data_IF_209017202053
#
_entry.id   IF_209017202053
#
_cell.length_a   1.000
_cell.length_b   1.000
_cell.length_c   1.000
_cell.angle_alpha   90.00
_cell.angle_beta   90.00
_cell.angle_gamma   90.00
#
_symmetry.space_group_name_H-M   'P 1'
#
loop_
_entity.id
_entity.type
_entity.pdbx_description
1 polymer ?
#
# COMPACT_ATOMS: atom_id res chain seq x y z
N UNK A 1 -0.66 8.74 30.96
CA UNK A 1 -0.87 7.50 30.87
C UNK A 1 -1.72 7.70 29.39
N UNK A 2 -0.39 8.13 28.60
CA UNK A 2 -1.05 8.24 26.91
C UNK A 2 -0.93 7.07 26.20
N UNK A 3 -2.36 7.13 25.62
CA UNK A 3 -2.65 5.88 24.82
C UNK A 3 -1.93 6.29 23.37
N UNK A 4 -0.98 5.48 23.35
CA UNK A 4 -0.03 5.51 21.94
C UNK A 4 -1.05 5.22 20.95
N UNK A 5 -0.66 5.69 19.76
CA UNK A 5 -1.77 4.84 18.56
C UNK A 5 -1.21 3.49 18.13
N UNK A 6 -0.60 2.69 18.67
CA UNK A 6 -0.78 1.76 19.07
C UNK A 6 -1.94 1.00 19.14
N UNK A 7 -2.58 0.94 18.09
CA UNK A 7 -3.46 -0.54 17.80
C UNK A 7 -4.49 -0.84 18.79
N UNK A 8 -5.76 -0.39 18.38
CA UNK A 8 -7.08 -1.14 18.78
C UNK A 8 -7.03 -2.56 17.07
N UNK A 9 -5.91 -3.76 17.62
CA UNK A 9 -5.91 -4.55 16.63
C UNK A 9 -6.60 -5.78 16.85
N UNK A 10 -7.41 -6.23 16.55
CA UNK A 10 -8.10 -7.63 17.03
C UNK A 10 -7.53 -8.59 16.28
N UNK A 11 -7.24 -9.51 17.25
CA UNK A 11 -6.62 -10.99 16.85
C UNK A 11 -7.39 -12.10 16.99
N UNK A 12 -7.33 -12.73 16.05
CA UNK A 12 -8.32 -14.15 16.12
C UNK A 12 -7.90 -15.27 15.23
N UNK A 13 -7.41 -16.63 16.05
CA UNK A 13 -6.49 -17.67 15.49
C UNK A 13 -7.88 -18.89 15.03
N UNK A 14 -8.17 -18.77 14.06
CA UNK A 14 -9.13 -19.57 13.15
C UNK A 14 -7.95 -21.16 13.48
N UNK A 15 -9.03 -21.80 14.52
CA UNK A 15 -9.06 -23.22 14.72
C UNK A 15 -9.93 -23.76 13.88
N UNK A 16 -10.25 -23.61 12.46
CA UNK A 16 -11.62 -24.44 11.70
C UNK A 16 -12.85 -24.57 12.17
N UNK A 17 -13.28 -23.58 12.94
CA UNK A 17 -14.32 -23.08 13.43
C UNK A 17 -15.16 -21.97 12.51
N UNK A 18 -15.61 -22.44 11.60
CA UNK A 18 -16.15 -21.00 11.02
C UNK A 18 -17.54 -20.62 11.58
N UNK A 19 -18.16 -20.90 12.31
CA UNK A 19 -19.04 -20.33 13.22
C UNK A 19 -18.51 -19.48 14.61
N UNK A 20 -17.66 -19.80 14.83
CA UNK A 20 -17.21 -19.10 16.20
C UNK A 20 -16.48 -17.44 14.96
N UNK A 21 -15.60 -17.87 14.09
CA UNK A 21 -15.13 -16.78 13.10
C UNK A 21 -16.39 -16.06 13.19
N UNK A 22 -17.60 -16.66 12.55
CA UNK A 22 -18.76 -15.38 11.87
C UNK A 22 -19.09 -14.93 13.32
N UNK A 23 -19.52 -15.37 14.83
CA UNK A 23 -19.48 -15.10 16.06
C UNK A 23 -18.83 -13.70 15.83
N UNK A 24 -17.47 -13.56 16.38
CA UNK A 24 -16.25 -13.19 16.48
C UNK A 24 -16.30 -11.90 15.33
N UNK A 25 -16.24 -11.97 14.35
CA UNK A 25 -16.01 -10.94 13.03
C UNK A 25 -17.61 -10.16 13.35
N UNK A 26 -18.40 -11.11 13.81
CA UNK A 26 -20.04 -9.51 13.89
C UNK A 26 -19.87 -9.05 15.02
N UNK A 27 -18.84 -9.20 15.92
CA UNK A 27 -19.20 -8.64 17.10
C UNK A 27 -17.85 -7.37 17.24
N UNK A 28 -16.90 -7.89 16.19
CA UNK A 28 -15.77 -6.99 15.97
C UNK A 28 -15.74 -5.81 15.03
N UNK A 29 -16.52 -6.44 14.35
CA UNK A 29 -16.32 -5.11 12.95
C UNK A 29 -17.62 -4.15 13.47
N UNK A 30 -18.58 -3.82 13.66
CA UNK A 30 -18.92 -2.83 14.15
C UNK A 30 -18.19 -2.21 14.83
N UNK A 31 -17.27 -2.35 15.88
CA UNK A 31 -16.52 -1.79 17.07
C UNK A 31 -15.10 -1.42 15.84
N UNK A 32 -14.44 -1.99 15.19
CA UNK A 32 -13.56 -1.88 13.92
C UNK A 32 -13.38 -0.65 13.53
N UNK A 33 -15.12 -0.45 12.51
CA UNK A 33 -15.56 0.36 11.81
C UNK A 33 -15.93 1.88 12.63
N UNK A 34 -16.13 1.61 13.82
CA UNK A 34 -16.41 2.94 14.35
C UNK A 34 -15.29 3.33 15.15
N UNK A 35 -13.87 2.72 15.50
CA UNK A 35 -12.50 3.59 15.58
C UNK A 35 -12.04 3.70 14.75
N UNK A 36 -12.04 2.68 13.19
CA UNK A 36 -11.49 3.57 12.30
C UNK A 36 -11.98 4.51 11.75
N UNK A 37 -12.77 5.10 12.59
CA UNK A 37 -13.25 7.38 12.13
C UNK A 37 -12.13 7.79 12.43
N UNK A 38 -11.39 7.31 13.65
CA UNK A 38 -10.35 8.03 13.72
C UNK A 38 -8.71 8.01 13.95
N UNK A 39 -8.26 6.58 13.78
CA UNK A 39 -7.49 5.87 13.71
C UNK A 39 -7.33 4.71 12.68
N UNK A 40 -6.78 4.10 12.36
CA UNK A 40 -6.38 2.65 11.15
C UNK A 40 -6.96 2.05 12.34
N UNK A 41 -7.57 1.03 11.96
CA UNK A 41 -7.98 -0.53 12.94
C UNK A 41 -7.40 -1.61 12.09
N UNK A 42 -6.62 -2.38 12.62
CA UNK A 42 -6.36 -3.98 11.91
C UNK A 42 -7.03 -5.01 12.63
N UNK A 43 -7.29 -6.20 12.06
CA UNK A 43 -8.21 -7.08 12.19
C UNK A 43 -7.17 -8.29 11.50
N UNK A 44 -6.59 -8.77 12.74
CA UNK A 44 -5.77 -9.77 12.05
C UNK A 44 -6.33 -11.43 12.04
N UNK A 45 -6.29 -12.27 11.52
CA UNK A 45 -7.15 -13.48 11.84
C UNK A 45 -5.67 -14.74 11.30
N UNK A 46 -4.92 -15.29 12.29
CA UNK A 46 -4.51 -16.29 12.23
C UNK A 46 -5.15 -17.67 11.15
N UNK A 47 -4.35 -18.10 10.47
CA UNK A 47 -4.42 -18.89 9.53
C UNK A 47 -5.97 -19.04 8.65
N UNK A 48 -6.54 -17.85 9.09
CA UNK A 48 -7.77 -17.16 8.19
C UNK A 48 -7.47 -16.91 6.67
N UNK A 49 -6.26 -17.42 5.73
CA UNK A 49 -6.41 -17.31 4.45
C UNK A 49 -7.03 -18.65 3.63
N UNK A 50 -7.65 -19.78 4.42
CA UNK A 50 -8.15 -20.77 3.86
C UNK A 50 -9.55 -20.56 3.74
N UNK A 51 -10.11 -19.47 4.57
CA UNK A 51 -11.06 -19.05 4.49
C UNK A 51 -11.65 -17.79 3.97
N UNK A 52 -10.90 -17.20 3.44
CA UNK A 52 -10.83 -15.72 2.70
C UNK A 52 -12.11 -15.44 2.28
N UNK A 53 -12.82 -15.92 1.48
CA UNK A 53 -14.39 -16.06 0.97
C UNK A 53 -15.46 -15.77 2.18
N UNK A 54 -15.71 -16.33 2.87
CA UNK A 54 -16.00 -16.19 3.99
C UNK A 54 -15.86 -15.16 4.79
N UNK A 55 -14.77 -14.38 5.15
CA UNK A 55 -14.44 -13.46 5.13
C UNK A 55 -15.17 -12.23 5.02
N UNK A 56 -14.57 -12.31 3.70
CA UNK A 56 -15.03 -11.29 2.52
C UNK A 56 -16.50 -11.06 2.63
N UNK A 57 -17.61 -12.70 2.60
CA UNK A 57 -19.01 -12.43 2.63
C UNK A 57 -19.21 -11.83 3.96
N UNK A 58 -18.82 -11.93 4.72
CA UNK A 58 -19.69 -10.77 6.50
C UNK A 58 -18.95 -9.97 6.39
N UNK A 59 -17.81 -9.09 5.65
CA UNK A 59 -17.48 -7.82 5.96
C UNK A 59 -18.64 -7.05 4.87
N UNK A 60 -18.75 -7.90 3.54
CA UNK A 60 -19.88 -7.09 2.48
C UNK A 60 -21.26 -7.08 3.45
N UNK A 61 -21.61 -7.87 4.49
CA UNK A 61 -22.74 -7.71 5.29
C UNK A 61 -23.24 -7.26 6.09
N UNK A 62 -22.11 -6.39 6.30
CA UNK A 62 -21.73 -5.19 7.94
C UNK A 62 -21.21 -3.80 6.97
N UNK A 63 -21.08 -3.93 4.99
CA UNK A 63 -20.63 -2.53 4.79
C UNK A 63 -19.44 -1.95 5.11
N UNK A 64 -18.11 -3.14 5.26
CA UNK A 64 -17.02 -2.66 5.71
C UNK A 64 -16.34 -2.83 4.53
N UNK A 65 -15.94 -1.71 4.37
CA UNK A 65 -14.87 -1.91 3.56
C UNK A 65 -13.09 -1.82 4.38
N UNK A 66 -12.24 -2.26 3.86
CA UNK A 66 -11.18 -2.54 4.59
C UNK A 66 -9.82 -3.63 3.27
N UNK A 67 -8.72 -3.00 3.66
CA UNK A 67 -7.44 -3.26 2.48
C UNK A 67 -7.23 -4.71 3.02
N UNK A 68 -7.24 -5.80 2.04
CA UNK A 68 -6.97 -7.32 2.50
C UNK A 68 -5.62 -7.39 2.23
N UNK A 69 -4.95 -7.74 3.27
CA UNK A 69 -3.37 -8.77 3.18
C UNK A 69 -3.41 -10.42 3.54
N UNK A 70 -3.20 -11.13 2.48
CA UNK A 70 -3.70 -12.43 2.51
C UNK A 70 -2.12 -12.84 2.28
N UNK A 71 -0.97 -13.34 3.10
CA UNK A 71 -0.75 -14.55 2.89
C UNK A 71 0.85 -14.23 2.58
N UNK A 72 1.36 -14.20 4.33
CA UNK A 72 3.13 -13.94 5.03
C UNK A 72 2.65 -14.99 6.04
N UNK A 73 2.44 -16.50 6.04
CA UNK A 73 2.41 -16.87 7.06
C UNK A 73 0.82 -17.41 7.71
N UNK A 74 0.11 -17.67 6.54
CA UNK A 74 -0.99 -17.73 6.53
C UNK A 74 -2.36 -17.18 7.13
N UNK A 75 -1.64 -15.75 7.36
CA UNK A 75 -2.31 -14.42 8.09
C UNK A 75 -3.12 -14.32 6.75
N UNK A 76 -4.98 -13.58 7.30
CA UNK A 76 -5.48 -13.19 6.74
C UNK A 76 -5.82 -11.40 7.72
N UNK A 77 -5.27 -10.24 7.22
CA UNK A 77 -5.44 -8.69 7.94
C UNK A 77 -5.98 -8.11 7.03
N UNK A 78 -7.17 -7.33 7.83
CA UNK A 78 -8.58 -6.45 7.00
C UNK A 78 -7.71 -4.98 7.89
N UNK A 79 -7.45 -4.21 7.15
CA UNK A 79 -7.30 -2.45 7.35
C UNK A 79 -8.17 -2.06 7.33
N UNK A 80 -9.22 -1.52 8.36
CA UNK A 80 -10.03 -0.41 8.36
C UNK A 80 -8.96 1.11 8.49
N UNK A 81 -8.80 1.58 7.57
CA UNK A 81 -8.16 2.99 6.86
C UNK A 81 -9.30 3.93 7.60
N UNK A 82 -8.51 4.83 8.25
CA UNK A 82 -8.71 6.42 8.86
C UNK A 82 -8.83 7.62 7.70
N UNK A 83 -10.22 8.04 7.93
CA UNK A 83 -10.13 9.35 7.06
C UNK A 83 -9.07 10.09 6.15
N UNK A 84 -8.23 9.98 7.50
CA UNK A 84 -6.40 11.07 7.23
C UNK A 84 -5.80 10.01 5.98
N UNK A 85 -5.96 8.88 6.79
CA UNK A 85 -4.87 8.09 5.75
C UNK A 85 -5.69 8.18 4.18
N UNK A 86 -7.11 7.76 4.52
CA UNK A 86 -7.54 7.86 2.30
C UNK A 86 -7.39 9.20 2.18
N UNK A 87 -7.27 10.09 3.24
CA UNK A 87 -7.10 11.75 2.31
C UNK A 87 -5.28 11.62 1.96
N UNK A 88 -4.59 10.71 2.60
CA UNK A 88 -3.53 10.45 1.81
C UNK A 88 -3.14 9.97 0.66
N UNK A 89 -4.08 9.41 -0.17
CA UNK A 89 -4.10 8.66 -1.49
C UNK A 89 -4.64 9.89 -2.51
N UNK A 90 -4.73 10.88 -1.84
CA UNK A 90 -4.69 12.21 -3.07
C UNK A 90 -3.96 12.53 -3.55
N UNK A 91 -2.67 12.35 -3.12
CA UNK A 91 -1.38 12.31 -4.29
C UNK A 91 -1.49 12.07 -5.53
N UNK A 92 -1.77 10.84 -5.59
CA UNK A 92 -1.79 10.08 -6.99
C UNK A 92 -3.27 10.17 -7.99
N UNK A 93 -4.05 10.72 -7.11
CA UNK A 93 -5.45 11.25 -7.76
C UNK A 93 -5.02 13.06 -8.03
N UNK A 94 -4.43 13.50 -7.73
CA UNK A 94 -3.64 14.62 -8.39
C UNK A 94 -3.05 14.61 -9.37
N UNK A 95 -2.23 13.65 -9.06
CA UNK A 95 -0.88 13.24 -10.36
C UNK A 95 -1.99 12.97 -11.65
N UNK A 96 -3.00 11.89 -11.54
CA UNK A 96 -3.83 11.73 -12.50
C UNK A 96 -4.61 13.22 -13.08
N UNK A 97 -5.24 13.79 -12.07
CA UNK A 97 -5.97 14.86 -12.49
C UNK A 97 -4.80 15.99 -13.33
N UNK A 98 -3.77 15.76 -12.77
CA UNK A 98 -2.58 17.09 -13.57
C UNK A 98 -2.09 16.38 -15.24
N UNK A 99 -1.90 15.06 -15.28
CA UNK A 99 -1.78 14.55 -16.52
C UNK A 99 -2.51 14.72 -17.50
N UNK A 100 -4.10 15.23 -17.07
CA UNK A 100 -5.22 15.06 -18.28
C UNK A 100 -4.60 16.58 -18.71
N UNK A 101 -4.27 17.51 -17.88
CA UNK A 101 -4.17 18.98 -18.83
C UNK A 101 -3.07 18.59 -19.55
N UNK A 102 -1.96 17.81 -19.62
CA UNK A 102 -1.09 17.70 -20.77
C UNK A 102 -1.53 16.58 -22.25
N UNK A 103 -2.82 16.24 -21.95
CA UNK A 103 -3.25 15.24 -22.82
C UNK A 103 -3.49 16.78 -24.39
N UNK A 104 -2.94 17.95 -24.43
CA UNK A 104 -3.55 18.66 -25.30
C UNK A 104 -4.50 19.00 -25.82
N UNK A 105 -5.41 18.28 -25.07
CA UNK A 105 -6.84 19.05 -24.97
C UNK A 105 -7.33 20.52 -24.80
N UNK A 106 -7.65 21.30 -25.57
CA UNK A 106 -7.89 22.72 -25.00
C UNK A 106 -9.01 22.59 -24.03
N UNK A 107 -9.71 21.98 -23.48
CA UNK A 107 -10.76 22.33 -22.22
C UNK A 107 -10.24 21.26 -21.57
N UNK A 108 -9.81 21.73 -19.83
CA UNK A 108 -9.49 20.90 -19.11
C UNK A 108 -10.50 19.75 -18.90
N UNK A 109 -11.97 20.43 -18.72
CA UNK A 109 -12.72 19.53 -18.02
C UNK A 109 -13.22 17.87 -19.32
N UNK A 110 -12.62 18.44 -20.70
CA UNK A 110 -12.55 17.56 -21.80
C UNK A 110 -11.37 17.05 -21.26
N UNK A 111 -10.19 17.01 -21.05
CA UNK A 111 -9.21 16.40 -20.63
C UNK A 111 -9.27 15.61 -19.71
N UNK A 112 -9.65 15.82 -18.78
CA UNK A 112 -10.20 14.97 -17.62
C UNK A 112 -10.94 13.87 -17.96
N UNK A 113 -12.28 14.19 -18.80
CA UNK A 113 -12.89 13.02 -18.99
C UNK A 113 -12.60 12.03 -20.11
N UNK A 114 -11.29 12.72 -21.06
CA UNK A 114 -10.25 11.73 -21.82
C UNK A 114 -9.33 10.82 -21.12
N UNK A 115 -8.96 11.31 -19.99
CA UNK A 115 -7.87 10.49 -19.02
C UNK A 115 -8.70 9.76 -18.25
N UNK A 116 -9.83 9.95 -18.05
CA UNK A 116 -11.15 8.94 -17.25
C UNK A 116 -11.56 7.86 -18.20
N UNK A 117 -11.65 7.96 -19.60
CA UNK A 117 -11.30 6.87 -20.61
C UNK A 117 -10.24 6.26 -21.10
N UNK A 118 -9.13 6.73 -20.64
CA UNK A 118 -7.81 5.93 -20.94
C UNK A 118 -7.21 5.38 -19.76
N UNK A 119 -7.60 6.07 -18.42
CA UNK A 119 -7.02 4.89 -17.62
C UNK A 119 -7.97 4.87 -16.51
N UNK A 120 -8.36 3.65 -15.93
CA UNK A 120 -9.27 3.08 -15.05
C UNK A 120 -8.75 3.03 -13.60
N UNK A 121 -9.01 3.91 -12.64
CA UNK A 121 -8.80 3.78 -11.49
C UNK A 121 -9.45 2.16 -11.18
N UNK A 122 -8.12 1.07 -10.83
CA UNK A 122 -8.65 -0.31 -10.50
C UNK A 122 -9.40 -0.36 -9.08
N UNK A 123 -9.29 0.91 -8.22
CA UNK A 123 -9.80 1.10 -7.00
C UNK A 123 -9.18 -0.23 -6.11
N UNK A 124 -9.06 0.18 -4.68
CA UNK A 124 -8.89 -0.26 -3.34
C UNK A 124 -9.29 -1.59 -3.40
N UNK A 125 -8.76 -2.57 -4.76
CA UNK A 125 -9.28 -3.81 -4.69
C UNK A 125 -9.00 -5.20 -5.67
N UNK A 126 -7.90 -4.51 -6.39
CA UNK A 126 -6.35 -5.10 -7.52
C UNK A 126 -5.74 -6.13 -6.35
N UNK A 127 -5.81 -7.31 -6.56
CA UNK A 127 -5.31 -8.22 -5.45
C UNK A 127 -3.71 -8.22 -6.64
N UNK A 128 -2.36 -8.04 -5.73
CA UNK A 128 -1.05 -8.32 -6.43
C UNK A 128 -0.60 -9.62 -5.69
N UNK A 129 -0.72 -10.96 -6.74
CA UNK A 129 0.14 -11.75 -6.28
C UNK A 129 1.23 -11.85 -6.75
N UNK A 130 1.76 -11.86 -5.09
CA UNK A 130 3.86 -11.80 -4.59
C UNK A 130 3.74 -13.22 -4.40
N UNK A 131 5.23 -13.47 -5.32
CA UNK A 131 5.74 -14.61 -4.73
C UNK A 131 7.50 -15.13 -3.22
N UNK A 132 8.01 -15.46 -4.22
CA UNK A 132 8.84 -15.67 -2.98
C UNK A 132 10.16 -14.58 -3.01
N UNK A 133 9.97 -13.77 -4.19
CA UNK A 133 10.25 -12.08 -3.29
C UNK A 133 9.82 -11.39 -2.75
N UNK A 134 8.87 -11.54 -2.22
CA UNK A 134 8.31 -10.98 -1.22
C UNK A 134 9.32 -11.47 0.18
N UNK A 135 9.58 -12.51 0.19
CA UNK A 135 10.67 -12.70 1.77
C UNK A 135 12.07 -12.44 1.39
N UNK A 136 12.41 -11.95 0.76
CA UNK A 136 13.61 -11.40 -0.12
C UNK A 136 13.58 -9.99 -0.06
N UNK A 137 12.91 -9.43 -0.48
CA UNK A 137 12.76 -7.93 -0.25
C UNK A 137 12.68 -7.80 1.19
N UNK A 138 12.16 -8.14 2.13
CA UNK A 138 12.32 -7.64 3.52
C UNK A 138 13.69 -7.46 4.12
N UNK A 139 14.90 -8.21 4.24
CA UNK A 139 16.30 -7.45 4.81
C UNK A 139 16.84 -6.97 3.86
N UNK A 140 16.61 -6.49 2.34
CA UNK A 140 16.97 -5.55 1.59
C UNK A 140 16.27 -4.18 2.11
N UNK A 141 15.25 -4.07 2.24
CA UNK A 141 14.27 -3.05 3.29
C UNK A 141 14.55 -2.54 4.58
N UNK A 142 14.86 -3.91 5.21
CA UNK A 142 15.32 -3.26 6.74
C UNK A 142 16.95 -2.91 6.46
N UNK A 143 17.50 -3.11 5.93
CA UNK A 143 19.14 -2.72 5.60
C UNK A 143 18.85 -1.05 5.02
N UNK A 144 18.02 -1.20 4.10
CA UNK A 144 17.94 0.54 3.59
C UNK A 144 17.44 1.43 4.61
N UNK A 145 16.60 0.83 5.29
CA UNK A 145 15.87 1.82 6.47
C UNK A 145 16.85 2.06 7.14
N UNK A 146 17.76 1.20 8.05
CA UNK A 146 18.73 1.35 8.96
C UNK A 146 19.71 2.47 8.54
N UNK A 147 19.94 2.38 7.56
CA UNK A 147 21.16 3.31 6.43
C UNK A 147 20.33 4.71 6.74
N UNK A 148 19.74 4.90 6.22
CA UNK A 148 19.09 6.25 6.00
C UNK A 148 18.17 6.76 7.02
N UNK A 149 17.57 6.04 7.85
CA UNK A 149 16.77 6.55 8.67
C UNK A 149 16.62 6.20 10.31
N UNK A 150 18.27 5.59 10.80
CA UNK A 150 18.11 4.92 11.98
C UNK A 150 16.96 4.02 12.51
N UNK A 151 17.82 3.01 13.32
CA UNK A 151 17.12 2.30 14.29
C UNK A 151 16.25 2.34 14.95
N UNK A 152 16.02 3.38 15.37
CA UNK A 152 14.95 4.43 16.54
C UNK A 152 13.30 4.85 15.81
N UNK A 153 13.61 4.67 14.39
CA UNK A 153 12.03 4.66 13.60
C UNK A 153 11.75 3.33 12.93
N UNK A 154 11.84 2.43 12.90
CA UNK A 154 12.16 0.65 12.89
C UNK A 154 10.93 0.20 12.94
N UNK A 155 9.43 0.29 13.24
CA UNK A 155 8.84 -0.93 13.31
C UNK A 155 9.25 -2.07 11.89
N UNK A 156 9.44 -3.10 12.65
CA UNK A 156 10.07 -4.28 12.46
C UNK A 156 9.15 -4.78 11.07
N UNK A 157 8.97 -5.36 9.88
CA UNK A 157 8.13 -5.92 9.00
C UNK A 157 7.30 -6.62 9.88
N UNK A 158 6.34 -6.79 9.83
CA UNK A 158 5.41 -7.65 10.91
C UNK A 158 5.79 -9.06 10.66
N UNK A 159 6.76 -10.18 10.88
CA UNK A 159 6.92 -11.28 10.67
C UNK A 159 6.53 -12.03 11.74
N UNK A 160 5.23 -12.46 11.81
CA UNK A 160 4.62 -13.11 13.02
C UNK A 160 5.03 -14.36 13.14
N UNK A 161 6.24 -14.95 13.33
CA UNK A 161 6.92 -16.19 13.26
C UNK A 161 7.01 -17.20 12.22
N UNK A 162 8.16 -17.27 11.73
CA UNK A 162 8.73 -18.20 11.35
C UNK A 162 8.25 -19.95 12.14
N UNK A 163 8.51 -20.60 11.28
CA UNK A 163 8.29 -21.97 10.79
C UNK A 163 7.17 -23.52 10.28
N UNK A 164 6.05 -22.05 9.39
CA UNK A 164 5.40 -22.60 8.08
C UNK A 164 5.73 -22.75 6.91
N UNK A 165 5.67 -24.01 6.12
CA UNK A 165 5.89 -24.19 5.05
C UNK A 165 5.16 -24.04 4.15
N UNK A 166 3.71 -23.72 4.57
CA UNK A 166 2.02 -23.46 3.88
C UNK A 166 2.06 -22.26 2.81
N UNK A 167 1.74 -22.62 1.41
CA UNK A 167 1.44 -21.28 0.78
C UNK A 167 2.47 -19.90 0.61
N UNK A 168 3.32 -20.29 -0.82
CA UNK A 168 4.53 -19.36 -1.34
C UNK A 168 3.62 -18.24 -1.83
N UNK A 169 2.75 -17.45 -2.04
CA UNK A 169 1.81 -16.70 -2.48
C UNK A 169 1.39 -15.59 -0.74
N UNK A 170 2.11 -14.71 -1.84
CA UNK A 170 1.10 -13.36 -1.15
C UNK A 170 0.56 -12.73 -1.50
N UNK A 171 -1.01 -12.14 -1.43
CA UNK A 171 -1.58 -11.11 -1.79
C UNK A 171 -2.23 -9.98 -1.47
N UNK A 172 -2.08 -8.78 -1.88
CA UNK A 172 -2.50 -7.46 -1.03
C UNK A 172 -3.46 -6.89 -2.26
N UNK A 173 -4.37 -6.22 -1.80
CA UNK A 173 -4.39 -4.79 -2.37
C UNK A 173 -4.08 -3.39 -2.28
N UNK A 174 -3.92 -2.94 -3.12
CA UNK A 174 -3.07 -1.26 -2.76
C UNK A 174 -4.38 -0.24 -2.53
N UNK A 175 -3.43 0.76 -1.17
CA UNK A 175 -4.36 1.64 -0.91
C UNK A 175 -5.32 2.70 -2.48
N UNK A 176 -4.61 2.75 -3.43
CA UNK A 176 -4.91 3.11 -4.79
C UNK A 176 -3.95 2.74 -6.04
N UNK A 177 -4.90 2.08 -7.05
CA UNK A 177 -4.35 1.95 -8.33
C UNK A 177 -4.73 2.48 -9.27
N UNK A 178 -4.05 2.57 -11.00
CA UNK A 178 -4.58 3.13 -11.72
C UNK A 178 -4.29 2.27 -12.72
N UNK A 179 -4.74 1.99 -13.99
CA UNK A 179 -4.33 0.91 -14.93
C UNK A 179 -5.17 1.56 -16.43
N UNK A 180 -3.70 1.65 -17.33
CA UNK A 180 -4.81 1.77 -18.95
C UNK A 180 -5.15 0.95 -19.46
N UNK A 181 -6.80 1.13 -19.87
CA UNK A 181 -8.00 0.91 -20.17
C UNK A 181 -7.14 -0.22 -21.20
N UNK A 182 -6.10 -0.08 -21.98
CA UNK A 182 -5.71 -0.57 -23.31
C UNK A 182 -5.78 -2.19 -22.74
N UNK A 183 -4.81 -2.19 -21.55
CA UNK A 183 -4.42 -3.71 -20.83
C UNK A 183 -5.43 -4.49 -21.01
N UNK A 184 -6.73 -3.90 -20.56
CA UNK A 184 -7.83 -5.14 -20.68
C UNK A 184 -8.17 -6.09 -22.19
N UNK A 185 -7.78 -5.99 -22.88
CA UNK A 185 -7.89 -6.39 -23.91
C UNK A 185 -6.52 -7.30 -24.85
N UNK A 186 -5.59 -7.43 -24.38
CA UNK A 186 -4.19 -7.71 -25.24
C UNK A 186 -3.73 -8.84 -24.76
N UNK A 187 -4.39 -9.61 -23.57
CA UNK A 187 -4.03 -11.01 -22.95
C UNK A 187 -4.77 -10.98 -21.48
N UNK A 188 -5.33 -12.07 -21.20
CA UNK A 188 -6.12 -12.32 -20.11
C UNK A 188 -5.50 -12.87 -18.89
N UNK A 189 -4.25 -12.56 -18.94
CA UNK A 189 -3.53 -13.70 -17.79
C UNK A 189 -3.20 -12.43 -16.29
N UNK A 190 -3.26 -11.39 -16.56
CA UNK A 190 -3.60 -10.81 -15.65
C UNK A 190 -3.95 -8.99 -15.56
N UNK A 191 -4.67 -8.43 -15.24
CA UNK A 191 -5.29 -7.07 -15.11
C UNK A 191 -4.57 -6.35 -13.75
N UNK A 192 -3.56 -5.66 -13.91
CA UNK A 192 -2.24 -4.93 -12.87
C UNK A 192 -2.37 -3.53 -13.62
N UNK A 193 -1.89 -3.14 -12.41
CA UNK A 193 -2.10 -1.60 -12.73
C UNK A 193 -0.57 -1.00 -13.12
N UNK A 194 -0.42 0.39 -13.19
CA UNK A 194 0.66 0.89 -14.10
C UNK A 194 1.55 1.90 -13.23
N UNK A 195 0.38 2.71 -12.17
CA UNK A 195 0.68 3.06 -10.60
C UNK A 195 -0.20 2.77 -9.58
N UNK A 196 0.30 3.10 -8.19
CA UNK A 196 0.15 2.19 -7.24
C UNK A 196 0.38 3.59 -6.38
N UNK A 197 -0.11 4.12 -5.18
CA UNK A 197 -0.29 4.72 -3.98
C UNK A 197 -0.44 3.71 -2.71
N UNK A 198 0.88 3.57 -1.95
CA UNK A 198 0.01 3.30 -0.10
C UNK A 198 0.79 4.32 0.39
N UNK A 199 0.09 4.16 1.78
CA UNK A 199 0.51 4.77 2.19
C UNK A 199 -0.29 4.55 4.12
N UNK A 200 0.80 4.82 4.73
CA UNK A 200 0.91 4.72 6.09
C UNK A 200 1.02 5.90 7.01
N UNK A 201 0.53 5.85 8.54
CA UNK A 201 0.29 6.58 9.27
C UNK A 201 1.22 6.18 10.73
N UNK A 202 1.79 7.14 11.29
CA UNK A 202 2.61 6.42 12.48
C UNK A 202 3.83 6.05 12.18
N UNK A 203 4.38 6.32 11.08
CA UNK A 203 6.37 6.03 10.68
C UNK A 203 6.44 4.71 10.52
N UNK A 204 5.36 4.12 10.02
CA UNK A 204 5.72 2.65 9.80
C UNK A 204 6.95 2.63 7.84
N UNK A 205 7.19 3.44 8.20
CA UNK A 205 7.74 3.70 6.76
C UNK A 205 8.72 2.53 5.79
N UNK A 206 9.40 1.22 6.75
CA UNK A 206 9.94 0.29 5.99
C UNK A 206 8.86 -0.67 5.77
N UNK A 207 7.77 -0.85 6.22
CA UNK A 207 6.50 -1.29 5.76
C UNK A 207 6.36 -0.69 4.44
N UNK A 208 6.05 0.32 4.10
CA UNK A 208 5.32 1.20 3.44
C UNK A 208 6.09 0.48 2.19
N UNK A 209 7.98 1.35 2.03
CA UNK A 209 8.92 0.51 1.32
C UNK A 209 8.76 -0.63 0.60
N UNK A 210 8.25 -1.35 2.20
CA UNK A 210 8.39 -3.13 1.32
C UNK A 210 7.04 -3.19 0.17
N UNK A 211 5.55 -2.75 1.36
CA UNK A 211 4.70 -2.66 0.56
C UNK A 211 4.59 -2.07 -0.87
N UNK A 212 5.71 -0.95 -1.63
CA UNK A 212 5.47 -0.37 -2.62
C UNK A 212 6.40 -1.64 -3.69
N UNK A 213 7.18 -1.89 -3.13
CA UNK A 213 8.34 -2.73 -4.04
C UNK A 213 7.78 -4.52 -4.00
N UNK A 214 7.35 -4.79 -2.73
CA UNK A 214 6.82 -6.06 -2.81
C UNK A 214 5.41 -5.99 -3.92
N UNK A 215 4.93 -4.64 -4.44
CA UNK A 215 3.68 -4.77 -5.22
C UNK A 215 4.21 -4.80 -6.39
N UNK A 216 5.32 -3.58 -6.32
CA UNK A 216 6.45 -3.81 -7.77
C UNK A 216 6.88 -5.30 -8.98
N UNK A 217 7.43 -5.53 -7.72
CA UNK A 217 7.61 -7.53 -7.98
C UNK A 217 6.38 -8.16 -8.53
N UNK A 218 5.22 -8.53 -7.51
CA UNK A 218 4.20 -9.07 -7.92
C UNK A 218 3.31 -8.85 -9.11
N UNK A 219 4.23 -7.86 -9.73
CA UNK A 219 3.59 -7.03 -10.99
C UNK A 219 4.56 -7.81 -12.13
N UNK A 220 5.33 -7.74 -12.07
CA UNK A 220 6.40 -8.54 -12.99
C UNK A 220 7.23 -7.14 -13.71
N UNK A 221 6.84 -6.34 -13.60
CA UNK A 221 7.04 -4.97 -14.27
C UNK A 221 5.86 -4.40 -14.92
N UNK A 222 5.16 -4.71 -14.90
CA UNK A 222 3.58 -3.79 -15.10
C UNK A 222 3.38 -2.35 -14.38
N UNK A 223 3.79 -2.75 -13.19
CA UNK A 223 4.01 -1.35 -12.35
C UNK A 223 5.13 -0.33 -12.76
N UNK A 224 4.98 0.73 -13.32
CA UNK A 224 6.08 1.86 -13.81
C UNK A 224 6.16 3.05 -12.55
N UNK A 225 5.15 3.07 -11.73
CA UNK A 225 5.41 4.53 -10.28
C UNK A 225 4.59 3.68 -8.84
N UNK A 226 5.48 3.23 -8.41
CA UNK A 226 4.78 3.60 -6.87
C UNK A 226 4.91 4.68 -5.96
N UNK A 227 4.34 4.93 -5.43
CA UNK A 227 4.15 6.49 -5.09
C UNK A 227 3.73 5.81 -3.18
N UNK A 228 4.87 6.01 -1.87
CA UNK A 228 4.80 5.64 -0.68
C UNK A 228 3.97 7.09 -0.18
N UNK A 229 3.42 7.03 0.60
CA UNK A 229 2.99 8.49 1.35
C UNK A 229 3.12 7.67 3.03
N UNK A 230 4.04 8.30 3.89
CA UNK A 230 4.37 8.23 5.23
C UNK A 230 3.78 9.54 6.09
N UNK A 231 2.58 9.77 6.64
CA UNK A 231 2.01 10.44 7.29
C UNK A 231 2.44 10.52 9.02
N UNK A 232 3.21 11.71 9.31
CA UNK A 232 3.64 11.88 10.77
C UNK A 232 2.60 12.83 11.27
N UNK A 233 1.74 11.93 12.82
CA UNK A 233 1.21 12.92 13.16
C UNK A 233 1.43 12.86 14.81
N UNK A 234 1.14 13.98 15.00
CA UNK A 234 1.51 14.47 17.06
C UNK A 234 0.23 15.30 17.47
N UNK A 235 0.55 15.52 18.71
CA UNK A 235 -0.95 16.03 19.63
C UNK A 235 -1.49 17.33 18.98
N UNK A 236 -0.34 17.52 17.89
CA UNK A 236 -1.02 19.07 17.46
C UNK A 236 -1.38 18.60 15.93
N UNK A 237 -1.30 17.63 15.36
CA UNK A 237 -2.06 16.94 14.39
C UNK A 237 -0.88 16.52 13.58
N UNK A 238 -1.62 16.36 11.86
CA UNK A 238 -0.26 16.02 11.13
C UNK A 238 1.37 17.31 11.07
N UNK A 239 1.84 16.47 11.42
CA UNK A 239 3.51 17.97 11.58
C UNK A 239 3.90 17.52 9.73
N UNK A 240 4.07 16.66 9.20
CA UNK A 240 4.54 15.65 8.27
C UNK A 240 4.13 15.15 7.38
N UNK A 241 4.33 15.20 5.90
CA UNK A 241 4.03 13.90 5.10
C UNK A 241 5.55 13.92 4.37
N UNK A 242 5.82 12.55 4.34
CA UNK A 242 6.97 12.56 3.75
C UNK A 242 6.55 11.43 2.56
N UNK A 243 6.65 11.83 1.25
CA UNK A 243 6.55 11.18 0.03
C UNK A 243 7.85 10.16 -0.83
N UNK A 244 7.50 9.05 -1.03
CA UNK A 244 8.75 7.80 -2.09
C UNK A 244 8.14 8.14 -3.20
N UNK A 245 8.54 8.54 -4.12
CA UNK A 245 8.83 8.43 -5.71
C UNK A 245 9.48 6.91 -6.16
N UNK A 246 8.73 6.09 -6.12
CA UNK A 246 9.81 5.28 -7.17
C UNK A 246 9.28 4.82 -8.51
N UNK A 247 10.36 5.25 -8.89
CA UNK A 247 9.62 5.16 -10.53
C UNK A 247 10.73 4.43 -11.36
N UNK A 248 9.87 2.87 -11.64
CA UNK A 248 10.11 1.99 -12.49
C UNK A 248 9.93 2.22 -13.89
N UNK A 249 9.48 3.12 -14.29
CA UNK A 249 9.54 3.33 -15.62
C UNK A 249 10.56 2.43 -16.82
N UNK A 250 10.03 2.04 -18.22
CA UNK A 250 11.04 2.12 -18.79
C UNK A 250 12.36 2.87 -18.92
N UNK A 251 11.87 4.28 -19.34
CA UNK A 251 13.03 5.03 -19.47
C UNK A 251 13.91 5.23 -18.46
N UNK A 252 13.49 4.90 -17.41
CA UNK A 252 14.35 5.21 -15.48
C UNK A 252 15.22 3.70 -15.72
N UNK A 253 14.40 2.82 -15.79
CA UNK A 253 15.54 1.16 -15.71
C UNK A 253 16.38 1.29 -16.69
N UNK A 254 16.30 1.86 -18.28
CA UNK A 254 17.23 1.56 -19.04
C UNK A 254 18.68 2.49 -18.51
N UNK A 255 18.42 3.92 -17.23
CA UNK A 255 19.71 4.36 -17.44
C UNK A 255 20.40 3.25 -16.46
N UNK A 256 19.68 2.40 -15.67
CA UNK A 256 20.66 1.58 -15.09
C UNK A 256 21.02 0.29 -15.30
N UNK A 257 21.07 0.29 -16.98
CA UNK A 257 21.32 -1.05 -17.61
C UNK A 257 22.69 -1.60 -17.85
N UNK A 258 22.97 -0.80 -17.01
CA UNK A 258 24.82 -1.67 -16.76
C UNK A 258 24.55 -2.46 -15.37
N UNK A 259 23.71 -2.63 -14.63
CA UNK A 259 23.04 -3.51 -14.03
C UNK A 259 22.71 -4.85 -14.97
N UNK A 260 23.11 -5.82 -14.93
CA UNK A 260 22.61 -7.22 -15.97
C UNK A 260 21.24 -7.42 -15.25
N UNK A 261 21.36 -7.24 -14.26
CA UNK A 261 19.69 -8.01 -12.99
C UNK A 261 18.64 -6.88 -13.72
N UNK A 262 19.45 -5.74 -13.79
CA UNK A 262 18.10 -4.59 -13.90
C UNK A 262 17.55 -4.34 -15.61
N UNK A 263 18.99 -4.32 -16.69
CA UNK A 263 18.96 -5.00 -17.77
C UNK A 263 18.03 -6.26 -18.40
N UNK A 264 18.08 -7.11 -17.76
CA UNK A 264 17.14 -8.43 -18.41
C UNK A 264 15.60 -8.03 -17.52
N UNK A 265 15.54 -7.70 -16.16
CA UNK A 265 14.25 -7.26 -15.55
C UNK A 265 13.43 -6.41 -16.68
N UNK A 266 14.35 -5.27 -17.58
CA UNK A 266 13.79 -4.00 -18.38
C UNK A 266 13.16 -5.06 -19.95
N UNK A 267 14.16 -5.61 -20.08
CA UNK A 267 14.33 -6.21 -21.20
C UNK A 267 12.72 -7.12 -21.04
N UNK A 268 12.73 -7.81 -20.46
CA UNK A 268 11.31 -8.65 -19.90
C UNK A 268 9.92 -7.19 -19.55
N UNK A 269 10.10 -6.67 -19.10
CA UNK A 269 9.11 -5.60 -19.08
C UNK A 269 8.97 -4.72 -20.24
N UNK A 270 9.82 -4.23 -21.55
CA UNK A 270 9.69 -3.82 -22.56
C UNK A 270 8.64 -5.06 -23.39
N UNK A 271 8.87 -6.35 -23.66
CA UNK A 271 8.79 -7.59 -24.31
C UNK A 271 7.50 -7.73 -24.15
N UNK A 272 6.71 -7.67 -22.51
CA UNK A 272 5.19 -7.15 -22.00
C UNK A 272 4.58 -5.90 -22.60
N UNK A 273 5.05 -4.68 -22.57
CA UNK A 273 4.97 -3.21 -22.81
C UNK A 273 4.56 -3.40 -24.07
N UNK A 274 5.53 -3.99 -25.06
CA UNK A 274 5.03 -3.81 -26.53
C UNK A 274 4.12 -4.78 -27.07
N UNK A 275 3.66 -6.01 -26.58
CA UNK A 275 2.40 -6.71 -26.80
C UNK A 275 0.98 -5.66 -26.41
N UNK A 276 1.26 -5.09 -25.13
CA UNK A 276 -0.58 -4.26 -25.10
C UNK A 276 -0.23 -3.19 -26.30
N UNK A 277 1.15 -2.44 -26.70
CA UNK A 277 1.37 -1.40 -27.65
C UNK A 277 1.09 -2.15 -28.79
N UNK A 278 1.23 -3.37 -29.45
CA UNK A 278 1.21 -3.82 -30.42
C UNK A 278 -0.59 -3.94 -30.95
N UNK A 279 -0.99 -4.44 -29.68
CA UNK A 279 -2.37 -4.63 -29.66
C UNK A 279 -3.35 -3.60 -29.58
N UNK A 280 -2.76 -2.34 -29.20
CA UNK A 280 -3.28 -0.90 -29.24
C UNK A 280 -3.61 -0.69 -30.46
N UNK A 281 -2.20 -0.28 -31.19
CA UNK A 281 -1.69 -0.06 -32.52
C UNK A 281 -2.73 -1.40 -33.30
N UNK A 282 -3.00 -2.40 -33.70
CA UNK A 282 -3.61 -2.76 -34.42
C UNK A 282 -5.28 -2.61 -34.27
N UNK A 283 -5.67 -2.35 -33.22
CA UNK A 283 -6.66 -1.60 -32.69
C UNK A 283 -7.42 -0.72 -33.26
N UNK A 284 -6.60 0.54 -33.19
CA UNK A 284 -6.64 1.72 -33.96
C UNK A 284 -6.79 1.62 -35.25
N UNK A 285 -5.87 1.02 -35.73
CA UNK A 285 -5.86 0.49 -37.62
C UNK A 285 -7.18 0.02 -37.96
N UNK A 286 -7.56 -0.81 -36.95
CA UNK A 286 -9.03 -1.82 -37.33
C UNK A 286 -9.88 -1.38 -37.29
N UNK A 287 -10.20 -0.01 -36.73
CA UNK A 287 -10.97 0.81 -36.48
C UNK A 287 -12.51 0.63 -37.58
N UNK A 288 -12.44 -0.77 -38.51
CA UNK A 288 -13.73 -1.06 -38.91
C UNK A 288 -15.15 -1.10 -38.81
N UNK A 289 -15.19 -2.03 -37.50
CA UNK A 289 -16.77 -2.00 -36.68
C UNK A 289 -17.01 -0.97 -35.70
N UNK A 290 -18.56 -0.37 -35.84
CA UNK A 290 -18.89 -0.09 -35.05
C UNK A 290 -18.55 0.40 -33.31
N UNK A 291 -18.60 -0.71 -32.65
CA UNK A 291 -18.15 -1.15 -31.22
C UNK A 291 -16.56 -0.97 -31.60
N UNK A 292 -15.71 -1.15 -32.07
CA UNK A 292 -14.24 -1.00 -31.83
C UNK A 292 -14.21 0.60 -31.62
N UNK A 293 -14.72 1.27 -32.85
CA UNK A 293 -14.71 2.79 -33.07
C UNK A 293 -15.43 3.32 -31.52
N UNK A 294 -16.22 2.74 -30.64
CA UNK A 294 -16.52 3.45 -29.74
C UNK A 294 -15.91 2.77 -28.42
N UNK A 295 -15.08 1.54 -28.49
CA UNK A 295 -14.36 1.25 -27.62
C UNK A 295 -12.83 1.82 -27.59
N UNK A 296 -12.07 2.20 -28.71
CA UNK A 296 -11.11 2.77 -28.96
C UNK A 296 -11.12 4.31 -29.43
N UNK A 297 -11.87 5.08 -29.20
CA UNK A 297 -12.63 6.18 -29.79
C UNK A 297 -11.22 7.38 -29.02
N UNK A 298 -11.39 6.71 -27.63
CA UNK A 298 -10.32 7.93 -26.77
C UNK A 298 -8.94 7.42 -27.09
N UNK A 299 -8.92 6.71 -27.20
CA UNK A 299 -7.15 6.75 -27.56
C UNK A 299 -6.70 7.52 -29.21
N UNK A 300 -7.40 7.83 -29.96
CA UNK A 300 -7.19 8.51 -31.24
C UNK A 300 -6.38 9.60 -30.67
N UNK A 301 -6.80 10.12 -29.99
CA UNK A 301 -6.11 11.62 -29.31
C UNK A 301 -4.80 11.89 -29.05
N UNK A 302 -4.28 10.06 -28.78
CA UNK A 302 -3.11 9.93 -28.22
C UNK A 302 -1.99 8.87 -29.19
N UNK A 303 -3.30 8.64 -30.29
CA UNK A 303 -2.35 7.77 -31.55
C UNK A 303 -0.80 8.16 -32.35
N UNK A 304 -1.08 9.64 -32.02
CA UNK A 304 0.60 10.06 -32.43
C UNK A 304 1.66 9.85 -32.30
N UNK A 305 1.75 8.83 -30.68
CA UNK A 305 2.37 8.89 -29.48
C UNK A 305 2.99 7.03 -29.58
N UNK A 306 1.89 6.45 -29.99
CA UNK A 306 2.10 5.27 -29.85
C UNK A 306 3.20 4.53 -30.79
N UNK A 307 3.20 4.53 -32.11
CA UNK A 307 4.12 4.00 -32.95
C UNK A 307 5.53 4.77 -32.16
N UNK A 308 5.89 6.05 -32.18
CA UNK A 308 7.23 6.66 -31.21
C UNK A 308 7.48 5.94 -30.12
N UNK A 309 6.75 5.40 -29.19
CA UNK A 309 6.71 4.46 -28.34
C UNK A 309 7.11 3.05 -28.17
N UNK A 310 6.80 2.74 -29.24
CA UNK A 310 6.72 1.24 -29.76
C UNK A 310 8.26 1.39 -30.61
N UNK A 311 8.67 1.93 -31.10
CA UNK A 311 10.28 1.96 -31.65
C UNK A 311 10.86 3.02 -30.90
N UNK A 312 10.60 3.43 -29.85
CA UNK A 312 11.78 3.33 -28.45
C UNK A 312 11.96 2.47 -27.98
N UNK A 313 10.83 1.60 -27.60
CA UNK A 313 11.49 0.43 -26.71
C UNK A 313 11.61 -0.78 -27.68
N UNK A 314 11.39 -1.02 -28.88
CA UNK A 314 12.13 -2.19 -29.95
C UNK A 314 13.79 -1.58 -29.93
N UNK A 315 13.78 -0.26 -29.65
CA UNK A 315 15.33 -0.07 -29.83
C UNK A 315 15.66 -0.22 -28.55
N UNK A 316 15.05 -0.16 -27.72
CA UNK A 316 16.10 -0.15 -25.97
C UNK A 316 15.87 -1.68 -26.20
N UNK A 317 15.34 -2.37 -26.16
CA UNK A 317 15.35 -3.80 -26.24
C UNK A 317 16.44 -4.87 -27.06
N UNK A 318 16.52 -4.10 -28.08
CA UNK A 318 17.84 -4.74 -28.89
C UNK A 318 19.00 -4.14 -28.29
N UNK A 319 19.22 -2.93 -27.52
CA UNK A 319 19.91 -2.65 -26.78
C UNK A 319 20.48 -3.52 -25.67
N UNK A 320 19.16 -4.23 -24.38
CA UNK A 320 19.32 -4.14 -23.46
C UNK A 320 19.62 -5.86 -24.40
N UNK A 321 19.55 -6.89 -25.10
CA UNK A 321 19.90 -8.22 -25.71
C UNK A 321 21.33 -8.11 -26.03
N UNK A 322 21.69 -7.20 -26.06
CA UNK A 322 23.40 -7.00 -26.66
C UNK A 322 23.93 -6.96 -25.34
N UNK A 323 23.34 -6.51 -24.10
CA UNK A 323 23.90 -6.54 -23.17
C UNK A 323 23.47 -7.39 -21.81
N UNK A 324 22.84 -8.48 -22.07
CA UNK A 324 22.17 -9.20 -21.31
C UNK A 324 21.85 -10.47 -21.73
N UNK A 325 22.29 -11.29 -21.58
CA UNK A 325 21.31 -12.64 -21.86
C UNK A 325 20.75 -13.37 -20.87
N UNK A 326 19.65 -14.47 -21.10
CA UNK A 326 18.73 -15.24 -20.14
C UNK A 326 17.57 -14.47 -19.31
N UNK A 327 16.90 -15.58 -18.79
CA UNK A 327 16.13 -15.65 -17.93
C UNK A 327 15.67 -14.27 -16.94
N UNK A 328 14.62 -13.76 -16.40
CA UNK A 328 14.62 -13.17 -15.00
C UNK A 328 14.70 -13.87 -14.24
N UNK A 329 15.29 -13.96 -12.96
CA UNK A 329 15.54 -14.70 -11.61
C UNK A 329 14.49 -13.59 -10.63
N UNK A 330 14.32 -14.47 -9.65
CA UNK A 330 13.87 -14.02 -8.40
C UNK A 330 14.93 -12.64 -7.84
N UNK A 331 16.21 -13.26 -7.92
CA UNK A 331 17.07 -12.36 -7.84
C UNK A 331 17.11 -11.44 -8.61
N UNK A 332 17.38 -11.27 -9.86
CA UNK A 332 16.85 -9.92 -10.99
C UNK A 332 16.15 -8.58 -10.40
N UNK A 333 14.72 -9.63 -9.97
CA UNK A 333 13.63 -9.00 -9.55
C UNK A 333 14.28 -8.20 -8.13
N UNK A 334 14.32 -9.11 -7.05
CA UNK A 334 15.22 -8.19 -5.85
C UNK A 334 16.50 -6.66 -6.61
N UNK A 335 17.30 -7.49 -6.84
CA UNK A 335 17.77 -6.77 -7.57
C UNK A 335 17.61 -5.60 -8.02
N UNK A 336 16.86 -5.71 -8.31
CA UNK A 336 16.17 -4.58 -9.73
C UNK A 336 15.25 -3.21 -8.58
N UNK A 337 14.40 -4.17 -7.18
CA UNK A 337 13.78 -3.21 -6.14
C UNK A 337 14.81 -2.71 -5.85
N UNK A 338 16.11 -3.08 -5.29
CA UNK A 338 16.91 -2.61 -4.39
C UNK A 338 17.43 -0.95 -5.59
N UNK A 339 17.82 -1.07 -6.85
CA UNK A 339 18.53 -0.11 -7.51
C UNK A 339 17.25 1.03 -7.84
N UNK A 340 16.17 0.93 -8.31
CA UNK A 340 15.01 1.62 -8.15
C UNK A 340 14.52 2.46 -6.32
N UNK A 341 14.72 1.45 -5.24
CA UNK A 341 14.78 2.13 -4.47
C UNK A 341 16.24 3.20 -3.60
N UNK A 342 17.13 2.70 -3.81
CA UNK A 342 18.59 3.52 -3.95
C UNK A 342 18.39 4.55 -4.65
N UNK A 343 17.45 5.00 -5.70
CA UNK A 343 17.51 6.17 -6.76
C UNK A 343 16.23 6.82 -6.56
N UNK A 344 15.36 6.24 -5.46
CA UNK A 344 14.42 6.85 -5.02
C UNK A 344 14.18 8.61 -4.97
N UNK A 345 13.10 9.21 -4.73
CA UNK A 345 12.90 10.59 -4.88
C UNK A 345 12.21 10.57 -3.78
N UNK A 346 12.67 11.14 -2.68
CA UNK A 346 11.99 11.38 -0.91
C UNK A 346 11.88 13.04 -0.90
N UNK A 347 10.74 13.30 -0.77
CA UNK A 347 10.25 14.84 -1.03
C UNK A 347 9.34 14.39 0.57
N UNK A 348 9.89 15.87 1.63
CA UNK A 348 9.24 15.74 2.88
C UNK A 348 8.25 16.78 3.06
N UNK A 349 7.34 17.31 2.98
CA UNK A 349 6.49 18.21 3.41
C UNK A 349 6.44 18.57 5.19
N UNK A 350 6.84 19.44 5.54
CA UNK A 350 7.21 19.91 6.91
C UNK A 350 6.05 21.32 7.53
N UNK A 351 5.04 21.31 8.32
CA UNK A 351 5.12 22.66 8.54
C UNK A 351 4.89 22.78 10.42
N UNK A 352 6.42 23.62 10.34
CA UNK A 352 6.46 24.07 11.58
C UNK A 352 6.41 25.72 12.06
N UNK A 353 7.14 25.88 12.95
CA UNK A 353 6.37 27.48 13.34
C UNK A 353 7.24 28.93 12.15
N UNK A 354 7.99 28.30 11.81
CA UNK A 354 8.59 29.10 10.63
C UNK A 354 7.80 28.93 8.82
N UNK A 355 6.67 28.25 9.26
CA UNK A 355 5.75 28.00 8.07
C UNK A 355 5.78 26.89 7.10
N UNK A 356 5.38 26.55 5.88
CA UNK A 356 5.26 24.86 5.50
C UNK A 356 6.59 25.36 4.29
N UNK A 357 6.97 23.99 4.34
CA UNK A 357 8.45 23.73 4.41
C UNK A 357 8.51 22.59 3.20
N UNK A 358 8.97 22.57 2.14
CA UNK A 358 9.24 21.31 0.94
C UNK A 358 10.57 20.79 1.12
N UNK A 359 11.55 19.93 1.56
CA UNK A 359 12.55 19.69 1.22
C UNK A 359 12.94 18.19 0.91
N UNK A 360 14.27 17.79 0.31
CA UNK A 360 14.64 16.71 0.61
C UNK A 360 14.90 15.78 1.07
N UNK A 361 15.40 14.54 1.11
CA UNK A 361 15.93 13.76 2.28
C UNK A 361 16.83 14.10 3.18
N UNK A 362 17.77 14.94 2.85
CA UNK A 362 18.80 15.49 3.28
C UNK A 362 18.55 16.86 4.40
N UNK A 363 17.09 17.46 3.64
CA UNK A 363 16.59 18.38 4.36
C UNK A 363 17.10 20.17 3.26
N UNK A 364 17.39 19.37 2.23
CA UNK A 364 17.74 20.74 1.10
C UNK A 364 16.25 20.90 0.63
N UNK A 365 15.94 22.50 0.46
CA UNK A 365 14.80 23.19 -0.18
C UNK A 365 14.60 22.99 -1.22
N UNK A 366 13.23 22.11 -1.37
CA UNK A 366 12.91 21.91 -2.98
C UNK A 366 11.68 22.91 -3.52
N UNK A 367 11.90 23.43 -4.65
CA UNK A 367 10.79 24.03 -5.54
C UNK A 367 9.65 23.41 -5.67
N UNK A 368 9.70 21.99 -6.01
CA UNK A 368 8.54 20.79 -6.05
C UNK A 368 8.90 19.56 -6.61
N UNK A 369 8.24 18.68 -7.37
CA UNK A 369 8.60 16.89 -7.35
C UNK A 369 8.03 17.11 -9.23
N UNK A 370 9.01 16.43 -9.87
CA UNK A 370 8.64 15.96 -11.48
C UNK A 370 8.22 14.83 -11.28
N UNK A 371 7.09 14.23 -12.24
CA UNK A 371 6.88 13.05 -12.46
C UNK A 371 6.75 12.67 -13.71
N UNK A 372 7.31 11.39 -14.64
CA UNK A 372 7.05 11.29 -15.93
C UNK A 372 5.38 11.02 -16.19
N UNK A 373 4.98 11.38 -17.39
CA UNK A 373 3.53 10.68 -17.73
C UNK A 373 3.69 9.25 -17.97
N UNK A 374 4.54 8.76 -18.79
CA UNK A 374 4.84 7.80 -19.14
C UNK A 374 4.33 6.49 -18.11
N UNK A 375 5.05 6.63 -17.17
CA UNK A 375 4.93 6.18 -15.68
C UNK A 375 3.15 6.03 -15.42
N UNK A 376 2.34 6.30 -15.90
CA UNK A 376 0.71 6.32 -15.62
C UNK A 376 0.63 5.55 -17.18
N UNK A 377 0.75 6.34 -18.46
CA UNK A 377 0.39 5.68 -19.88
C UNK A 377 0.66 4.27 -20.30
N UNK A 378 2.26 4.42 -19.79
CA UNK A 378 2.91 3.12 -20.92
C UNK A 378 3.24 3.79 -21.95
N UNK A 379 2.59 5.40 -22.24
CA UNK A 379 3.57 5.91 -23.59
C UNK A 379 4.03 7.12 -23.40
N UNK A 380 4.83 7.46 -24.34
CA UNK A 380 5.92 8.50 -24.29
C UNK A 380 5.59 9.42 -25.07
N UNK A 381 4.54 10.24 -24.46
CA UNK A 381 3.96 11.95 -25.07
C UNK A 381 5.02 12.85 -25.36
N UNK A 382 6.30 12.59 -25.43
CA UNK A 382 7.00 13.46 -25.29
C UNK A 382 8.43 13.13 -24.39
N UNK A 383 9.69 13.28 -24.93
CA UNK A 383 11.14 12.95 -23.88
C UNK A 383 11.18 13.57 -22.82
N UNK A 384 10.23 15.24 -22.41
CA UNK A 384 9.64 15.49 -21.32
C UNK A 384 8.55 15.47 -20.53
N UNK A 385 7.79 15.07 -20.82
CA UNK A 385 6.78 15.18 -20.77
C UNK A 385 6.37 14.18 -19.34
N UNK A 386 6.38 15.51 -18.16
CA UNK A 386 6.58 15.56 -16.86
C UNK A 386 5.63 16.55 -16.52
N UNK A 387 4.70 15.44 -15.06
CA UNK A 387 3.66 16.57 -14.24
C UNK A 387 4.72 17.03 -13.04
N UNK A 388 4.67 18.41 -13.11
CA UNK A 388 5.57 19.11 -11.79
C UNK A 388 4.55 19.60 -10.97
N UNK A 389 4.55 18.73 -9.59
CA UNK A 389 4.16 19.17 -8.53
C UNK A 389 5.11 20.24 -7.74
N UNK A 390 4.34 21.41 -8.01
CA UNK A 390 5.02 23.11 -7.26
C UNK A 390 5.01 23.08 -6.52
N UNK A 391 5.89 23.74 -5.22
CA UNK A 391 5.59 23.63 -3.66
C UNK A 391 4.26 24.38 -3.04
N UNK A 392 3.38 24.94 -4.11
CA UNK A 392 2.44 25.78 -3.65
C UNK A 392 1.12 24.08 -4.05
N UNK A 393 1.40 23.47 -4.97
CA UNK A 393 0.59 22.33 -5.18
C UNK A 393 1.14 21.08 -4.40
N UNK A 394 1.93 21.31 -3.62
CA UNK A 394 2.21 20.09 -2.03
C UNK A 394 1.69 20.96 -0.98
N UNK A 395 1.81 22.27 -0.62
CA UNK A 395 1.27 22.48 0.12
C UNK A 395 -0.09 22.59 0.39
N UNK A 396 -1.24 22.49 -0.84
CA UNK A 396 -2.33 22.26 -0.94
C UNK A 396 -2.62 20.83 -0.66
N UNK A 397 -2.15 19.99 -1.25
CA UNK A 397 -2.27 18.22 -1.02
C UNK A 397 -2.27 18.62 0.70
N UNK A 398 -1.01 18.94 1.82
CA UNK A 398 -0.80 18.89 3.05
C UNK A 398 -1.81 19.64 3.69
N UNK A 399 -2.58 20.46 3.02
CA UNK A 399 -2.99 21.73 3.74
C UNK A 399 -4.68 20.59 3.49
N UNK A 400 -4.94 19.88 2.88
CA UNK A 400 -6.40 18.72 2.68
C UNK A 400 -5.79 17.74 3.38
N UNK A 401 -4.62 17.25 3.98
CA UNK A 401 -4.51 16.18 4.54
C UNK A 401 -5.25 16.95 6.01
N UNK A 402 -3.96 17.65 6.09
CA UNK A 402 -4.44 18.49 7.73
C UNK A 402 -5.74 18.86 7.94
N UNK A 403 -7.02 19.18 7.67
CA UNK A 403 -7.90 19.84 7.17
C UNK A 403 -8.90 18.26 7.76
N UNK A 404 -8.44 17.35 7.27
CA UNK A 404 -9.08 16.37 7.53
C UNK A 404 -8.97 15.53 8.85
N UNK A 405 -7.61 15.53 9.27
CA UNK A 405 -7.28 15.60 10.54
C UNK A 405 -7.66 16.50 11.72
N UNK A 406 -7.63 17.85 11.42
CA UNK A 406 -8.21 18.75 12.29
C UNK A 406 -9.96 18.57 12.20
N UNK A 407 -10.20 18.36 11.36
CA UNK A 407 -11.86 18.68 10.82
C UNK A 407 -12.63 17.67 12.90
N UNK A 408 -11.82 16.98 12.56
CA UNK A 408 -12.28 16.19 14.07
C UNK A 408 -11.95 16.35 15.75
N UNK A 409 -11.99 17.29 16.05
CA UNK A 409 -11.75 17.87 17.18
C UNK A 409 -13.09 17.36 17.92
N UNK A 410 -12.17 16.09 18.86
CA UNK A 410 -13.58 15.04 19.69
C UNK A 410 -14.25 16.35 20.74
N UNK A 411 -13.92 17.49 20.44
CA UNK A 411 -14.95 18.70 21.74
C UNK A 411 -16.14 18.34 21.39
N UNK A 412 -17.01 18.30 20.05
CA UNK A 412 -18.26 18.11 19.74
C UNK A 412 -18.51 16.60 19.49
N UNK A 413 -18.32 15.35 19.51
CA UNK A 413 -18.55 14.20 19.12
C UNK A 413 -19.37 13.52 20.10
N UNK A 414 -20.62 13.49 20.61
CA UNK A 414 -21.32 12.82 21.63
C UNK A 414 -21.10 10.92 21.25
N UNK A 415 -20.02 10.58 22.63
CA UNK A 415 -19.78 9.38 22.34
C UNK A 415 -21.03 8.28 22.33
N UNK A 416 -21.21 7.63 21.01
CA UNK A 416 -22.37 6.34 20.87
C UNK A 416 -22.70 5.55 21.49
N UNK A 417 -22.59 5.69 22.98
CA UNK A 417 -22.81 4.21 23.75
C UNK A 417 -24.11 5.20 24.68
N UNK A 418 -25.35 4.66 24.23
CA UNK A 418 -26.35 5.45 25.40
C UNK A 418 -26.28 3.94 26.50
N UNK A 419 -25.49 5.19 27.07
CA UNK A 419 -26.28 4.68 28.73
C UNK A 419 -24.67 3.12 29.30
N UNK A 420 -23.97 3.02 28.38
CA UNK A 420 -23.02 2.02 28.95
C UNK A 420 -22.50 1.53 30.53
N UNK A 421 -21.83 2.85 30.93
CA UNK A 421 -20.92 2.61 32.44
C UNK A 421 -20.95 1.97 33.46
N UNK A 422 -22.74 1.64 33.65
CA UNK A 422 -23.39 0.19 34.51
C UNK A 422 -22.47 -1.03 34.10
N UNK A 423 -23.09 -1.46 32.52
CA UNK A 423 -22.50 -2.89 32.13
C UNK A 423 -20.95 -3.03 32.01
N UNK A 424 -19.59 -2.38 31.69
CA UNK A 424 -18.51 -2.15 31.74
C UNK A 424 -18.03 -2.37 33.23
N UNK A 425 -18.53 -1.61 34.12
CA UNK A 425 -18.14 -1.56 35.46
C UNK A 425 -18.62 -3.26 35.68
N UNK A 426 -19.67 -3.64 35.81
CA UNK A 426 -20.42 -4.53 36.00
C UNK A 426 -19.66 -5.88 35.96
N UNK A 427 -19.31 -5.67 34.48
CA UNK A 427 -18.30 -6.87 33.76
C UNK A 427 -16.93 -7.06 34.34
N UNK A 428 -16.56 -6.06 35.12
CA UNK A 428 -15.38 -5.95 35.50
C UNK A 428 -15.06 -6.15 36.90
N UNK A 429 -15.88 -5.61 37.65
CA UNK A 429 -16.49 -6.44 39.08
C UNK A 429 -16.41 -7.86 38.94
N UNK A 430 -16.93 -8.71 38.08
CA UNK A 430 -16.95 -9.68 37.77
C UNK A 430 -15.66 -10.62 37.53
N UNK A 431 -15.24 -10.07 36.83
CA UNK A 431 -13.74 -10.59 36.50
C UNK A 431 -12.98 -10.42 38.10
N UNK A 432 -13.24 -9.18 38.33
CA UNK A 432 -12.31 -9.33 39.62
C UNK A 432 -12.55 -9.74 41.11
N UNK A 433 -14.26 -10.48 41.08
CA UNK A 433 -14.72 -11.04 41.69
C UNK A 433 -14.28 -12.81 41.56
N UNK A 434 -14.26 -13.55 39.87
CA UNK A 434 -14.14 -14.30 39.81
C UNK A 434 -12.08 -14.82 40.47
N UNK A 435 -11.49 -13.49 39.91
CA UNK A 435 -10.00 -13.84 40.31
C UNK A 435 -9.75 -13.95 41.75
N UNK A 436 -10.38 -13.28 42.53
CA UNK A 436 -10.03 -13.25 44.09
C UNK A 436 -10.94 -14.69 44.39
N UNK A 437 -11.88 -15.31 43.93
CA UNK A 437 -12.31 -16.65 44.10
C UNK A 437 -11.35 -17.70 43.60
N UNK A 438 -10.80 -17.36 42.58
CA UNK A 438 -9.64 -18.56 42.16
C UNK A 438 -8.23 -18.23 43.14
N UNK A 439 -8.14 -17.56 44.04
CA UNK A 439 -6.67 -17.29 44.37
C UNK A 439 -7.19 -18.19 45.83
N UNK A 440 -8.49 -17.44 46.44
CA UNK A 440 -8.67 -18.35 47.77
C UNK A 440 -8.93 -20.00 47.08
N UNK A 441 -8.91 -20.74 46.58
CA UNK A 441 -8.85 -22.60 46.37
C UNK A 441 -7.18 -22.94 46.18
N UNK A 442 -6.63 -21.94 46.09
CA UNK A 442 -5.32 -22.55 46.11
C UNK A 442 -4.58 -22.13 47.31
N UNK A 443 -5.30 -21.74 48.65
CA UNK A 443 -4.20 -21.72 49.97
C UNK A 443 -4.89 -22.55 51.08
N UNK A 444 -6.11 -23.23 50.61
CA UNK A 444 -6.69 -24.47 51.23
C UNK A 444 -6.47 -26.33 50.97
N UNK A 445 -4.92 -26.61 51.16
CA UNK A 445 -4.97 -28.25 50.48
C UNK A 445 -3.39 -28.26 51.20
N UNK A 446 -2.92 -28.51 51.87
CA UNK A 446 -1.82 -29.08 52.69
C UNK A 446 -2.01 -28.98 53.90
N UNK A 447 -2.30 -29.32 55.23
CA UNK A 447 -2.22 -29.42 56.90
C UNK A 447 -2.54 -31.40 56.79
N UNK A 448 -1.69 -31.91 56.78
CA UNK A 448 -1.07 -33.08 57.72
C UNK A 448 -0.55 -32.99 58.92
N UNK A 449 -0.70 -33.29 60.12
CA UNK A 449 -0.37 -33.45 61.32
C UNK A 449 0.54 -34.35 61.23
N UNK A 450 1.88 -34.57 61.85
CA UNK A 450 1.52 -34.87 63.57
C UNK A 450 3.29 -35.28 64.19
N UNK A 451 3.40 -35.79 65.09
CA UNK A 451 3.60 -34.19 66.85
C UNK A 451 4.85 -34.24 66.98
N UNK A 452 4.89 -33.33 68.00
CA UNK A 452 6.15 -33.29 69.03
C UNK A 452 6.74 -34.48 69.37
N UNK A 453 8.46 -34.28 69.34
CA UNK A 453 9.07 -34.49 70.68
C UNK A 453 9.65 -33.52 71.35
N UNK A 454 9.93 -33.17 72.30
CA UNK A 454 10.76 -31.71 73.01
C UNK A 454 12.16 -32.82 73.17
N UNK A 455 13.10 -32.31 73.66
CA UNK A 455 14.02 -32.12 74.52
C UNK A 455 15.27 -31.11 74.40
N UNK A 456 15.19 -29.53 75.47
CA UNK A 456 16.30 -28.95 75.88
C UNK A 456 18.28 -29.07 75.42
N UNK A 457 18.57 -27.70 75.56
CA UNK A 457 19.54 -27.15 75.75
C UNK A 457 20.75 -28.12 75.71
N UNK A 458 21.85 -27.71 74.85
CA UNK A 458 22.93 -25.88 75.01
C UNK A 458 23.45 -25.65 73.82
#
# INVERSE_FOLDING_TARGET
MSLTYDDISFYFKYDNNPVELQRWLRKVLPVAKWGSLTHDVVIDIENGFVVDYKIGAIMQEYGVRGRVTAGLLGYYSIVLHSAPHVAGTKFIRYLYIRIAALLGVQDPGSALCLLDFLVTETGTGRRIFQDEVARMLVPMVEEYFGDHFGDHLGSRIPIASAESTASKVYTKEPDQSFQPDYHVGADNSTDLPTAICEVTMGGQVSRLIFNCLSSLAGSRGKIDLSLGVDLTINNQGLTRIRLFVLDSSITTLVRFSENASVARFTRSKIENRLIHLHHLQDRLQAMQTREERVKYRDYVHIQPTIVPTIEYYERMQDYLIATSGGEVANEDIVETCRVVLENAEIVQMTRGDDGFIVTDINGEPLNGLAVKVEAFLGLIMGFEAQVELRAETLHDIYSAVSRAFKGDRLESTPSPIPGGTSQITDMMNLLQAKARTSTAKHSRGTSQSRPQRSFLAT
#
